data_IF_916997070872
#
_entry.id   IF_916997070872
#
_cell.length_a   1.000
_cell.length_b   1.000
_cell.length_c   1.000
_cell.angle_alpha   90.00
_cell.angle_beta   90.00
_cell.angle_gamma   90.00
#
_symmetry.space_group_name_H-M   'P 1'
#
loop_
_entity.id
_entity.type
_entity.pdbx_description
1 polymer ?
#
# COMPACT_ATOMS: atom_id res chain seq x y z
N UNK A 1 -10.73 -22.59 -8.53
CA UNK A 1 -8.97 -22.79 -8.45
C UNK A 1 -9.38 -23.53 -7.27
N UNK A 2 -9.02 -24.36 -6.48
CA UNK A 2 -8.65 -24.82 -5.43
C UNK A 2 -7.52 -25.50 -4.65
N UNK A 3 -6.93 -26.08 -5.82
CA UNK A 3 -5.61 -26.36 -5.81
C UNK A 3 -4.84 -26.59 -7.32
N UNK A 4 -3.46 -25.95 -7.12
CA UNK A 4 -2.70 -26.10 -8.06
C UNK A 4 -1.61 -26.86 -7.55
N UNK A 5 -1.46 -27.79 -8.88
CA UNK A 5 -0.16 -28.81 -9.07
C UNK A 5 0.59 -28.27 -10.02
N UNK A 6 2.01 -28.05 -9.79
CA UNK A 6 3.04 -27.45 -10.20
C UNK A 6 3.91 -28.61 -10.56
N UNK A 7 3.72 -29.65 -12.17
CA UNK A 7 5.05 -30.17 -12.44
C UNK A 7 6.66 -29.44 -12.92
N UNK A 8 7.32 -29.48 -12.38
CA UNK A 8 8.83 -28.48 -12.98
C UNK A 8 9.04 -29.35 -13.80
N UNK A 9 9.05 -29.25 -14.85
CA UNK A 9 10.41 -29.68 -15.85
C UNK A 9 10.80 -28.75 -16.76
N UNK A 10 10.66 -28.05 -16.89
CA UNK A 10 11.45 -27.09 -17.68
C UNK A 10 11.47 -25.75 -17.18
N UNK A 11 12.77 -25.12 -17.45
CA UNK A 11 13.79 -23.98 -16.95
C UNK A 11 13.36 -22.91 -18.11
N UNK A 12 12.71 -22.09 -18.12
CA UNK A 12 12.82 -20.87 -18.80
C UNK A 12 13.65 -20.21 -18.92
N UNK A 13 14.25 -19.52 -20.16
CA UNK A 13 15.37 -18.73 -20.33
C UNK A 13 14.97 -17.73 -20.96
N UNK A 14 16.12 -16.77 -20.92
CA UNK A 14 15.88 -15.19 -21.35
C UNK A 14 15.04 -14.59 -22.47
N UNK A 15 15.38 -15.88 -23.68
CA UNK A 15 14.88 -15.95 -25.21
C UNK A 15 13.83 -16.40 -24.79
N UNK A 16 13.07 -17.23 -24.19
CA UNK A 16 11.95 -17.72 -23.68
C UNK A 16 11.83 -19.08 -24.08
N UNK A 17 12.92 -19.64 -24.66
CA UNK A 17 12.93 -20.90 -24.99
C UNK A 17 12.74 -21.99 -23.10
N UNK A 18 12.37 -23.55 -23.62
CA UNK A 18 12.14 -24.25 -22.51
C UNK A 18 13.23 -25.03 -22.52
N UNK A 19 13.83 -24.97 -21.80
CA UNK A 19 15.25 -26.13 -21.13
C UNK A 19 14.94 -27.22 -20.20
N UNK A 20 15.03 -28.31 -20.47
CA UNK A 20 14.62 -29.22 -19.33
C UNK A 20 15.66 -29.18 -18.38
N UNK A 21 15.21 -29.39 -16.83
CA UNK A 21 15.17 -29.45 -15.82
C UNK A 21 16.28 -30.52 -15.67
N UNK A 22 17.64 -30.62 -14.95
CA UNK A 22 17.90 -31.89 -14.37
C UNK A 22 17.63 -32.95 -13.29
N UNK A 23 16.41 -32.26 -12.77
CA UNK A 23 15.93 -33.07 -11.93
C UNK A 23 14.71 -32.18 -11.94
N UNK A 24 13.53 -33.13 -12.16
CA UNK A 24 12.19 -32.70 -11.78
C UNK A 24 11.50 -32.51 -10.89
N UNK A 25 10.81 -31.77 -10.36
CA UNK A 25 9.90 -31.27 -8.96
C UNK A 25 8.52 -30.96 -9.32
N UNK A 26 7.88 -30.95 -7.92
CA UNK A 26 7.02 -31.14 -7.64
C UNK A 26 6.54 -29.75 -6.96
N UNK A 27 5.49 -28.56 -7.42
CA UNK A 27 5.17 -27.67 -6.29
C UNK A 27 3.63 -27.85 -5.54
N UNK A 28 3.28 -27.61 -5.17
CA UNK A 28 1.41 -27.71 -5.04
C UNK A 28 0.84 -26.19 -4.12
N UNK A 29 0.07 -25.72 -4.35
CA UNK A 29 -0.46 -24.64 -3.46
C UNK A 29 -1.95 -24.64 -3.83
N UNK A 30 -2.27 -24.72 -2.33
CA UNK A 30 -3.81 -24.84 -1.82
C UNK A 30 -4.09 -23.39 -1.62
N UNK A 31 -5.19 -23.01 -1.27
CA UNK A 31 -5.81 -21.47 -0.96
C UNK A 31 -6.52 -22.36 0.82
N UNK A 32 -5.93 -21.73 1.49
CA UNK A 32 -6.17 -21.97 2.82
C UNK A 32 -7.65 -21.06 3.05
N UNK A 33 -7.90 -19.76 3.32
CA UNK A 33 -9.15 -19.31 3.15
C UNK A 33 -9.90 -19.85 1.98
N UNK A 34 -9.87 -19.83 1.08
CA UNK A 34 -10.40 -20.80 0.16
C UNK A 34 -10.92 -22.43 0.20
N UNK A 35 -10.14 -23.15 0.79
CA UNK A 35 -10.96 -24.48 1.34
C UNK A 35 -11.62 -24.53 2.65
N UNK A 36 -11.25 -23.23 3.42
CA UNK A 36 -12.42 -23.09 4.63
C UNK A 36 -13.34 -22.58 4.19
N UNK A 37 -13.80 -21.80 3.01
CA UNK A 37 -14.74 -21.36 2.55
C UNK A 37 -15.64 -22.68 2.15
N UNK A 38 -15.23 -23.85 1.85
CA UNK A 38 -15.54 -24.88 1.55
C UNK A 38 -16.60 -25.94 2.34
N UNK A 39 -15.36 -26.20 3.09
CA UNK A 39 -15.32 -26.68 4.27
C UNK A 39 -16.70 -26.12 5.27
N UNK A 40 -16.43 -24.92 5.79
CA UNK A 40 -17.31 -24.30 6.53
C UNK A 40 -18.94 -23.87 6.06
N UNK A 41 -18.89 -24.31 4.66
CA UNK A 41 -20.18 -23.80 3.99
C UNK A 41 -20.38 -22.38 3.92
N UNK A 42 -19.22 -21.60 3.95
CA UNK A 42 -19.20 -19.95 3.90
C UNK A 42 -19.57 -19.50 2.22
N UNK A 43 -20.01 -18.31 2.01
CA UNK A 43 -20.43 -18.35 0.69
C UNK A 43 -19.25 -17.51 0.13
N UNK A 44 -18.49 -16.90 0.75
CA UNK A 44 -16.95 -16.78 0.19
C UNK A 44 -16.17 -16.36 1.39
N UNK A 45 -14.70 -16.12 0.85
CA UNK A 45 -13.36 -16.88 1.60
C UNK A 45 -13.83 -15.66 2.88
N UNK A 46 -14.42 -14.73 2.93
CA UNK A 46 -14.61 -13.84 4.19
C UNK A 46 -15.63 -13.85 5.02
N UNK A 47 -16.36 -15.25 4.89
CA UNK A 47 -17.83 -15.66 5.91
C UNK A 47 -17.04 -16.53 6.89
N UNK A 48 -15.38 -17.04 6.58
CA UNK A 48 -14.94 -17.95 7.33
C UNK A 48 -14.59 -16.91 8.85
N UNK A 49 -13.86 -18.44 9.89
CA UNK A 49 -12.95 -18.33 11.12
C UNK A 49 -12.26 -17.30 10.96
N UNK A 50 -11.29 -17.20 9.73
CA UNK A 50 -10.39 -15.99 9.42
C UNK A 50 -10.65 -14.51 9.41
N UNK A 51 -11.78 -14.78 8.91
CA UNK A 51 -11.82 -13.00 8.42
C UNK A 51 -13.33 -12.84 9.08
N UNK A 52 -14.83 -13.54 9.56
CA UNK A 52 -15.69 -13.14 9.56
C UNK A 52 -15.65 -12.12 10.95
N UNK A 53 -14.70 -12.61 12.01
CA UNK A 53 -14.14 -11.84 13.70
C UNK A 53 -14.17 -10.72 13.40
N UNK A 54 -12.75 -10.26 12.05
CA UNK A 54 -12.55 -8.96 12.04
C UNK A 54 -13.43 -8.01 11.57
N UNK A 55 -14.30 -8.40 10.26
CA UNK A 55 -15.09 -7.92 9.35
C UNK A 55 -16.70 -7.68 10.46
N UNK A 56 -16.88 -8.31 11.74
CA UNK A 56 -17.55 -7.52 13.04
C UNK A 56 -17.59 -6.73 13.34
N UNK A 57 -16.29 -7.22 14.44
CA UNK A 57 -15.26 -6.00 15.12
C UNK A 57 -15.09 -5.11 14.36
N UNK A 58 -15.02 -4.49 13.20
CA UNK A 58 -15.10 -3.47 12.58
C UNK A 58 -16.53 -3.07 12.36
N UNK A 59 -17.35 -3.81 11.67
CA UNK A 59 -18.58 -3.42 11.21
C UNK A 59 -19.64 -2.72 12.67
N UNK A 60 -19.24 -3.32 13.88
CA UNK A 60 -19.43 -3.10 15.10
C UNK A 60 -18.98 -1.34 15.71
N UNK A 61 -18.09 -1.76 15.69
CA UNK A 61 -16.96 -0.18 15.74
C UNK A 61 -17.65 1.29 15.10
N UNK A 62 -18.03 0.63 13.75
CA UNK A 62 -18.49 1.59 12.74
C UNK A 62 -20.15 1.99 12.90
N UNK A 63 -20.33 1.67 13.60
CA UNK A 63 -22.38 1.19 14.16
C UNK A 63 -23.19 0.83 12.93
N UNK A 64 -22.54 -0.16 11.90
CA UNK A 64 -23.18 -0.75 10.60
C UNK A 64 -23.39 -2.56 11.24
N UNK A 65 -24.10 -3.08 10.20
CA UNK A 65 -24.13 -4.58 9.53
C UNK A 65 -24.15 -4.56 8.65
N UNK A 66 -23.18 -6.45 8.43
CA UNK A 66 -22.71 -6.82 7.68
C UNK A 66 -23.60 -7.15 6.99
N UNK A 67 -23.94 -7.51 5.26
CA UNK A 67 -24.40 -7.84 4.68
C UNK A 67 -26.02 -7.16 4.70
N UNK A 68 -25.65 -6.02 4.72
CA UNK A 68 -26.95 -4.94 4.37
C UNK A 68 -27.11 -4.16 3.39
N UNK A 69 -25.42 -3.39 2.99
CA UNK A 69 -25.09 -3.09 1.89
C UNK A 69 -24.08 -3.19 1.15
N UNK A 70 -23.97 -3.41 -0.17
CA UNK A 70 -22.97 -4.02 -1.14
C UNK A 70 -21.32 -3.09 -0.52
N UNK A 71 -21.88 -1.99 -1.15
CA UNK A 71 -20.88 -0.86 -0.81
C UNK A 71 -20.43 -0.83 0.61
N UNK A 72 -20.88 -0.90 1.74
CA UNK A 72 -19.82 -1.01 2.90
C UNK A 72 -19.72 -2.43 2.89
N UNK A 73 -20.34 -3.57 2.47
CA UNK A 73 -19.48 -4.53 2.73
C UNK A 73 -18.36 -5.13 2.09
N UNK A 74 -18.46 -4.38 0.88
CA UNK A 74 -16.75 -4.12 -0.19
C UNK A 74 -15.62 -3.57 0.97
N UNK A 75 -16.17 -2.23 1.93
CA UNK A 75 -15.48 -1.68 2.42
C UNK A 75 -14.81 -2.65 3.40
N UNK A 76 -15.82 -3.23 4.26
CA UNK A 76 -15.25 -4.36 5.20
C UNK A 76 -14.43 -5.06 5.02
N UNK A 77 -15.03 -5.99 4.08
CA UNK A 77 -13.73 -6.73 2.74
C UNK A 77 -12.18 -6.19 3.07
N UNK A 78 -12.28 -4.99 2.18
CA UNK A 78 -10.90 -4.86 2.39
C UNK A 78 -10.05 -4.09 3.45
N UNK A 79 -10.91 -3.79 4.30
CA UNK A 79 -10.11 -3.33 5.58
C UNK A 79 -9.66 -4.69 6.30
N UNK A 80 -10.85 -5.32 6.03
CA UNK A 80 -10.19 -7.09 6.59
C UNK A 80 -8.79 -7.79 5.91
N UNK A 81 -9.13 -7.29 4.59
CA UNK A 81 -8.13 -8.10 4.33
C UNK A 81 -6.94 -7.63 4.50
N UNK A 82 -6.77 -5.82 4.33
CA UNK A 82 -5.38 -5.12 4.21
C UNK A 82 -5.17 -5.28 5.27
N UNK A 83 -5.69 -5.08 7.33
CA UNK A 83 -5.29 -4.73 7.88
C UNK A 83 -4.31 -6.80 8.59
N UNK A 84 -4.65 -7.53 7.63
CA UNK A 84 -3.74 -9.02 7.79
C UNK A 84 -2.58 -8.82 7.16
N UNK A 85 -2.97 -8.74 5.87
CA UNK A 85 -1.01 -7.86 5.19
C UNK A 85 -0.35 -7.09 5.99
N UNK A 86 -1.15 -6.17 6.49
CA UNK A 86 -0.29 -5.01 7.55
C UNK A 86 0.28 -5.73 9.04
N UNK A 87 -0.46 -6.06 8.97
CA UNK A 87 0.17 -6.82 10.51
C UNK A 87 1.47 -8.15 10.16
N UNK A 88 1.53 -9.03 9.40
CA UNK A 88 2.18 -9.78 9.04
C UNK A 88 3.21 -8.83 8.09
N UNK A 89 3.60 -7.72 7.39
CA UNK A 89 4.81 -7.05 7.12
C UNK A 89 5.09 -6.34 8.05
N UNK A 90 4.30 -5.76 9.05
CA UNK A 90 5.22 -4.72 10.17
C UNK A 90 5.83 -6.19 10.81
N UNK A 91 5.55 -6.88 11.75
CA UNK A 91 5.69 -8.37 11.83
C UNK A 91 7.04 -8.83 11.11
N UNK A 92 7.10 -8.85 9.88
CA UNK A 92 8.01 -9.30 9.14
C UNK A 92 9.47 -8.35 9.29
N UNK A 93 9.32 -7.05 9.54
CA UNK A 93 10.27 -6.05 9.77
C UNK A 93 9.81 -4.90 9.26
N UNK A 94 8.89 -4.45 7.85
CA UNK A 94 8.71 -3.71 6.85
C UNK A 94 8.32 -2.45 8.17
N UNK A 95 8.47 -1.40 7.30
CA UNK A 95 8.08 -0.06 7.58
C UNK A 95 7.68 0.47 6.66
N UNK A 96 6.77 1.38 7.12
CA UNK A 96 6.55 2.50 5.95
C UNK A 96 7.31 3.24 5.00
N UNK A 97 7.57 3.33 3.49
CA UNK A 97 8.51 4.33 3.03
C UNK A 97 8.12 4.64 1.39
N UNK A 98 8.99 5.30 0.78
CA UNK A 98 8.09 5.48 -0.60
C UNK A 98 8.98 4.74 -1.94
N UNK A 99 9.59 3.86 -1.09
CA UNK A 99 10.10 2.89 -2.18
C UNK A 99 9.84 1.11 -1.66
N UNK A 100 9.92 0.26 -3.05
CA UNK A 100 10.17 -1.26 -2.79
C UNK A 100 8.92 -1.65 -1.69
N UNK A 101 9.11 -2.87 -0.71
CA UNK A 101 8.03 -3.42 0.15
C UNK A 101 7.79 -2.30 1.26
N UNK A 102 8.09 -1.25 1.86
CA UNK A 102 7.78 -0.30 2.56
C UNK A 102 6.60 0.64 1.58
N UNK A 103 6.78 0.84 0.40
CA UNK A 103 5.90 1.61 -0.62
C UNK A 103 4.50 0.75 -0.10
N UNK A 104 4.56 -0.75 -0.66
CA UNK A 104 3.47 -1.73 -0.27
C UNK A 104 2.51 -1.57 0.95
N UNK A 105 3.18 -1.70 1.91
CA UNK A 105 2.79 -1.53 3.12
C UNK A 105 2.26 -0.25 3.23
N UNK A 106 2.44 0.68 3.13
CA UNK A 106 2.30 2.29 2.95
C UNK A 106 0.94 2.65 1.74
N UNK A 107 0.91 1.73 0.94
CA UNK A 107 -0.20 1.28 -0.22
C UNK A 107 -1.65 1.07 0.64
N UNK A 108 -1.22 0.19 0.87
CA UNK A 108 -2.19 -1.01 1.54
C UNK A 108 -3.03 -0.37 3.15
N UNK A 109 -2.13 0.52 3.78
CA UNK A 109 -2.50 0.35 5.62
C UNK A 109 -3.51 2.08 4.55
N UNK A 110 -2.76 2.95 3.47
CA UNK A 110 -3.65 3.89 3.18
C UNK A 110 -5.41 3.66 2.48
N UNK A 111 -5.06 2.59 1.62
CA UNK A 111 -6.35 2.12 0.94
C UNK A 111 -7.13 1.53 2.13
N UNK A 112 -6.82 0.65 3.16
CA UNK A 112 -7.90 0.39 4.26
C UNK A 112 -8.41 1.51 5.18
N UNK A 113 -7.44 2.14 5.50
CA UNK A 113 -7.76 3.55 6.06
C UNK A 113 -8.75 4.63 5.36
N UNK A 114 -8.98 4.38 4.19
CA UNK A 114 -9.61 5.15 3.37
C UNK A 114 -11.03 4.96 3.22
N UNK A 115 -10.87 3.38 2.82
CA UNK A 115 -12.36 2.70 2.85
C UNK A 115 -13.21 2.74 4.45
N UNK A 116 -12.42 3.81 5.58
CA UNK A 116 -12.81 3.58 6.81
C UNK A 116 -14.36 5.00 6.86
N UNK A 117 -13.64 5.90 5.77
CA UNK A 117 -14.36 7.05 5.14
C UNK A 117 -15.88 6.30 5.10
N UNK A 118 -16.03 5.53 3.49
CA UNK A 118 -17.15 4.33 3.50
C UNK A 118 -17.74 4.05 4.36
N UNK A 119 -17.54 3.84 5.27
CA UNK A 119 -17.96 3.08 6.32
C UNK A 119 -18.62 4.38 7.61
N UNK A 120 -18.07 5.74 7.50
CA UNK A 120 -18.60 6.24 8.90
C UNK A 120 -17.09 6.24 9.88
N UNK A 121 -16.15 5.40 9.31
CA UNK A 121 -15.36 5.15 10.51
C UNK A 121 -14.27 6.55 10.24
N UNK A 122 -14.21 7.22 10.95
CA UNK A 122 -13.14 8.67 10.45
C UNK A 122 -12.12 8.70 11.43
N UNK A 123 -11.64 8.14 12.21
CA UNK A 123 -10.59 8.36 13.26
C UNK A 123 -9.68 7.37 12.84
N UNK A 124 -8.53 7.18 13.61
CA UNK A 124 -7.47 6.45 13.59
C UNK A 124 -8.40 4.97 13.89
N UNK A 125 -8.32 3.49 13.03
CA UNK A 125 -8.66 2.80 13.68
C UNK A 125 -8.08 1.15 13.47
N UNK A 126 -7.35 1.56 12.50
CA UNK A 126 -6.39 0.23 11.95
C UNK A 126 -5.88 -0.30 13.47
N UNK A 127 -5.10 0.27 14.01
CA UNK A 127 -3.89 -0.09 15.19
C UNK A 127 -5.10 -0.68 16.02
N UNK A 128 -6.63 -0.37 16.00
CA UNK A 128 -7.49 -1.13 17.01
C UNK A 128 -7.92 -2.42 16.79
N UNK A 129 -7.79 -2.74 15.41
CA UNK A 129 -8.29 -3.69 14.58
C UNK A 129 -7.49 -5.07 14.63
N UNK A 130 -6.11 -4.22 14.47
CA UNK A 130 -4.73 -5.29 14.72
C UNK A 130 -4.37 -6.36 15.12
N UNK A 131 -4.99 -5.71 17.17
CA UNK A 131 -4.94 -6.73 17.97
C UNK A 131 -5.77 -8.02 17.34
N UNK A 132 -7.27 -7.80 17.04
CA UNK A 132 -8.35 -9.15 16.48
C UNK A 132 -7.34 -9.77 15.13
N UNK A 133 -6.10 -9.52 14.22
CA UNK A 133 -5.48 -10.56 13.64
C UNK A 133 -4.74 -11.30 14.24
N UNK A 134 -3.58 -10.36 15.23
CA UNK A 134 -3.16 -11.03 15.88
C UNK A 134 -3.16 -12.13 16.86
N UNK A 135 -4.39 -12.12 17.62
CA UNK A 135 -5.40 -13.23 18.11
C UNK A 135 -5.65 -13.88 17.86
N UNK A 136 -6.37 -13.58 16.48
CA UNK A 136 -6.77 -15.01 15.46
C UNK A 136 -5.48 -16.27 14.56
N UNK A 137 -4.25 -15.36 14.78
CA UNK A 137 -2.95 -16.22 13.76
C UNK A 137 -1.35 -16.63 15.19
N UNK A 138 -1.84 -15.90 16.18
CA UNK A 138 -0.53 -16.47 17.10
C UNK A 138 -0.51 -17.78 17.74
N UNK A 139 -1.37 -18.28 17.37
CA UNK A 139 -0.96 -19.87 17.83
C UNK A 139 -0.12 -20.45 16.67
N UNK A 140 -0.15 -20.33 15.31
CA UNK A 140 0.21 -20.57 14.34
C UNK A 140 1.47 -19.66 14.20
N UNK A 141 1.28 -18.51 14.24
CA UNK A 141 2.28 -17.25 14.55
C UNK A 141 2.56 -16.60 15.33
N UNK A 142 3.24 -17.18 16.03
CA UNK A 142 3.80 -16.44 17.63
C UNK A 142 4.59 -15.09 17.65
N UNK A 143 5.03 -14.76 16.38
CA UNK A 143 5.90 -13.99 16.12
C UNK A 143 4.77 -12.48 16.11
N UNK A 144 3.49 -12.53 14.99
CA UNK A 144 2.69 -11.78 15.31
C UNK A 144 2.71 -10.89 16.67
N UNK A 145 2.33 -11.81 17.47
CA UNK A 145 2.18 -11.66 18.60
C UNK A 145 3.17 -10.97 19.25
N UNK A 146 4.48 -11.51 19.72
CA UNK A 146 5.95 -10.83 19.92
C UNK A 146 6.10 -9.46 19.66
N UNK A 147 5.49 -9.08 18.78
CA UNK A 147 6.16 -8.01 17.62
C UNK A 147 4.57 -7.25 17.81
N UNK A 148 4.00 -7.32 18.37
CA UNK A 148 2.43 -6.96 18.97
C UNK A 148 2.56 -4.73 19.25
N UNK A 149 3.27 -4.55 20.13
CA UNK A 149 3.53 -3.24 20.02
C UNK A 149 4.00 -2.59 19.25
N UNK A 150 5.03 -3.20 18.22
CA UNK A 150 6.07 -2.23 17.42
C UNK A 150 4.52 -2.47 16.19
N UNK A 151 3.36 -3.16 15.73
CA UNK A 151 2.49 -3.49 14.85
C UNK A 151 1.85 -2.31 15.06
N UNK A 152 1.50 -1.84 16.82
CA UNK A 152 0.45 -0.88 17.01
C UNK A 152 1.23 0.41 16.81
N UNK A 153 2.28 0.59 17.13
CA UNK A 153 3.05 2.01 17.07
C UNK A 153 3.30 2.57 15.30
N UNK A 154 3.54 1.42 14.76
CA UNK A 154 4.03 1.73 13.23
C UNK A 154 2.35 2.05 12.67
N UNK A 155 1.25 1.02 12.70
CA UNK A 155 -0.09 1.36 11.82
C UNK A 155 -0.77 2.65 12.51
N UNK A 156 -0.65 2.74 13.74
CA UNK A 156 -0.81 4.23 14.27
C UNK A 156 -0.37 5.41 14.06
N UNK A 157 0.86 5.91 13.88
CA UNK A 157 1.38 6.46 13.50
C UNK A 157 1.48 6.81 12.24
N UNK A 158 1.27 5.87 11.19
CA UNK A 158 1.32 6.16 9.47
C UNK A 158 -0.50 6.37 9.45
N UNK A 159 -1.50 6.00 10.60
CA UNK A 159 -2.98 6.40 10.06
C UNK A 159 -2.90 7.53 10.27
N UNK A 160 -2.05 8.17 11.60
CA UNK A 160 -2.19 9.94 12.32
C UNK A 160 -1.95 10.95 11.29
N UNK A 161 -0.65 10.49 10.32
CA UNK A 161 -0.16 10.82 9.53
C UNK A 161 -0.79 10.85 8.14
N UNK A 162 -1.61 9.92 7.75
CA UNK A 162 -2.41 10.02 6.79
C UNK A 162 -3.28 10.90 7.25
N UNK A 163 -4.20 10.70 7.91
CA UNK A 163 -5.78 11.46 8.02
C UNK A 163 -5.58 12.47 7.70
N UNK A 164 -4.30 13.27 8.26
CA UNK A 164 -4.08 15.21 7.68
C UNK A 164 -3.76 15.24 6.15
N UNK A 165 -3.60 14.50 5.52
CA UNK A 165 -3.76 14.73 3.89
C UNK A 165 -4.98 14.08 3.34
N UNK A 166 -5.25 13.07 3.80
CA UNK A 166 -6.43 12.26 2.90
C UNK A 166 -7.86 12.62 2.83
N UNK A 167 -7.98 14.24 3.61
CA UNK A 167 -9.38 14.46 3.64
C UNK A 167 -9.24 15.51 2.62
N UNK A 168 -7.91 16.49 2.54
CA UNK A 168 -7.60 17.51 1.51
C UNK A 168 -7.34 16.86 0.56
N UNK A 169 -6.65 15.60 -0.06
CA UNK A 169 -6.81 14.81 -1.07
C UNK A 169 -8.32 14.55 -1.91
N UNK A 170 -9.18 14.07 -1.05
CA UNK A 170 -10.22 13.51 -1.23
C UNK A 170 -11.24 14.69 -1.73
N UNK A 171 -10.92 16.06 -1.31
CA UNK A 171 -11.77 16.95 -1.70
C UNK A 171 -10.82 17.81 -2.85
N UNK A 172 -9.82 17.75 -3.03
CA UNK A 172 -9.35 18.08 -4.24
C UNK A 172 -9.51 17.46 -5.51
N UNK A 173 -10.00 15.96 -5.04
CA UNK A 173 -10.35 15.36 -6.20
C UNK A 173 -11.73 15.38 -6.48
N UNK A 174 -12.71 15.45 -5.63
CA UNK A 174 -13.28 16.08 -6.24
C UNK A 174 -14.26 16.91 -6.38
N UNK A 175 -13.01 18.37 -6.19
CA UNK A 175 -13.55 19.67 -7.26
C UNK A 175 -12.68 18.79 -8.72
N UNK A 176 -11.50 18.07 -8.73
CA UNK A 176 -11.13 17.74 -9.77
C UNK A 176 -12.12 16.66 -10.89
N UNK A 177 -13.00 16.03 -10.35
CA UNK A 177 -14.33 15.51 -10.69
C UNK A 177 -15.30 16.35 -11.11
N UNK A 178 -15.78 17.41 -11.05
CA UNK A 178 -16.45 18.58 -11.29
C UNK A 178 -15.85 18.90 -12.42
N UNK A 179 -14.63 18.98 -12.25
CA UNK A 179 -14.22 19.77 -13.79
C UNK A 179 -14.22 19.05 -15.05
N UNK A 180 -14.00 17.55 -14.69
CA UNK A 180 -13.84 16.50 -15.37
C UNK A 180 -15.56 16.50 -15.89
N UNK A 181 -16.81 16.30 -15.40
CA UNK A 181 -17.80 16.48 -15.78
C UNK A 181 -18.35 17.39 -16.53
N UNK A 182 -17.84 19.13 -15.87
CA UNK A 182 -17.84 20.42 -16.70
C UNK A 182 -17.28 20.12 -18.21
N UNK A 183 -16.10 19.78 -18.80
CA UNK A 183 -15.45 19.63 -19.72
C UNK A 183 -15.93 18.11 -20.75
N UNK A 184 -17.10 17.50 -19.75
CA UNK A 184 -17.39 16.18 -20.58
C UNK A 184 -16.10 14.96 -20.92
N UNK A 185 -15.13 15.14 -19.80
CA UNK A 185 -13.93 14.01 -20.26
C UNK A 185 -14.18 13.07 -18.61
N UNK A 186 -13.48 11.84 -19.08
CA UNK A 186 -13.98 10.44 -18.39
C UNK A 186 -12.63 10.49 -17.82
N UNK A 187 -11.37 10.96 -18.01
CA UNK A 187 -10.37 10.42 -17.57
C UNK A 187 -9.88 11.79 -17.12
N UNK A 188 -9.28 11.64 -15.66
CA UNK A 188 -8.04 12.61 -15.24
C UNK A 188 -6.76 12.77 -15.68
N UNK A 189 -6.03 13.73 -15.66
CA UNK A 189 -4.85 13.96 -16.76
C UNK A 189 -3.48 13.31 -15.54
N UNK A 190 -2.36 12.55 -16.07
CA UNK A 190 -1.55 12.35 -15.53
C UNK A 190 -0.86 12.76 -14.78
N UNK A 191 -0.56 14.31 -15.05
CA UNK A 191 -0.02 16.01 -14.27
C UNK A 191 -1.04 15.67 -13.46
N UNK A 192 -2.44 15.92 -13.11
CA UNK A 192 -3.46 16.30 -11.84
C UNK A 192 -3.01 15.18 -11.03
N UNK A 193 -2.92 13.73 -11.44
CA UNK A 193 -2.95 12.82 -10.54
C UNK A 193 -1.29 12.56 -10.10
N UNK A 194 -0.26 12.99 -10.85
CA UNK A 194 1.04 13.21 -10.05
C UNK A 194 1.15 14.53 -8.97
N UNK A 195 0.29 15.50 -9.55
CA UNK A 195 0.16 16.80 -8.25
C UNK A 195 -0.23 16.21 -6.64
N UNK A 196 -1.75 15.15 -7.13
CA UNK A 196 -1.83 14.74 -5.85
C UNK A 196 -1.03 13.90 -5.27
N UNK A 197 -0.42 13.16 -5.75
CA UNK A 197 0.83 12.23 -5.38
C UNK A 197 1.80 13.25 -4.78
N UNK A 198 2.45 14.00 -5.42
CA UNK A 198 3.71 14.78 -5.10
C UNK A 198 3.62 16.00 -4.02
N UNK A 199 2.52 16.42 -4.77
CA UNK A 199 2.34 17.49 -3.37
C UNK A 199 1.40 17.72 -2.01
N UNK A 200 0.04 16.61 -2.40
CA UNK A 200 -0.63 16.39 -1.14
C UNK A 200 -0.23 14.89 -1.00
N UNK A 201 0.16 14.24 -0.98
CA UNK A 201 0.82 12.75 -0.37
C UNK A 201 0.11 11.93 -0.72
N UNK A 202 -1.25 11.85 -1.93
CA UNK A 202 -2.53 11.17 -1.99
C UNK A 202 -1.80 10.08 -3.30
N UNK A 203 -2.21 8.77 -2.46
CA UNK A 203 -1.47 7.99 -3.58
C UNK A 203 -2.01 7.73 -5.24
N UNK A 204 -1.26 7.28 -6.05
CA UNK A 204 -1.80 7.03 -7.08
C UNK A 204 -3.16 5.98 -7.40
N UNK A 205 -3.15 5.11 -6.39
CA UNK A 205 -3.80 3.66 -6.25
C UNK A 205 -5.45 4.31 -5.87
N UNK A 206 -5.32 4.99 -4.95
CA UNK A 206 -6.28 5.86 -4.35
C UNK A 206 -6.95 6.79 -4.86
N UNK A 207 -5.96 7.54 -5.58
CA UNK A 207 -6.56 7.96 -6.77
C UNK A 207 -7.72 7.29 -7.60
N UNK A 208 -7.32 6.30 -8.36
CA UNK A 208 -7.49 5.34 -9.04
C UNK A 208 -8.67 4.42 -8.67
N UNK A 209 -8.97 4.41 -7.71
CA UNK A 209 -10.34 3.61 -7.01
C UNK A 209 -10.70 4.88 -6.60
N UNK A 210 -11.03 6.25 -6.25
CA UNK A 210 -11.79 6.59 -6.01
C UNK A 210 -12.65 7.05 -7.99
N UNK A 211 -12.25 7.98 -8.67
CA UNK A 211 -11.97 7.45 -9.90
C UNK A 211 -13.21 6.60 -10.58
N UNK A 212 -12.48 5.21 -9.82
CA UNK A 212 -13.53 3.98 -10.80
C UNK A 212 -14.59 4.05 -10.34
N UNK A 213 -14.57 4.14 -8.91
CA UNK A 213 -16.05 4.18 -8.58
C UNK A 213 -17.11 5.07 -8.67
N UNK A 214 -16.62 6.56 -8.99
CA UNK A 214 -17.49 7.62 -10.02
C UNK A 214 -17.50 7.04 -11.55
N UNK A 215 -16.88 6.14 -11.99
CA UNK A 215 -16.82 5.89 -13.52
C UNK A 215 -15.52 6.61 -14.25
N UNK A 216 -14.73 7.69 -13.75
CA UNK A 216 -13.72 8.37 -14.38
C UNK A 216 -12.29 7.07 -14.34
N UNK A 217 -11.33 7.72 -15.30
CA UNK A 217 -10.44 6.79 -15.31
C UNK A 217 -9.22 7.74 -15.23
N UNK A 218 -7.82 7.40 -15.23
CA UNK A 218 -6.55 8.03 -15.28
C UNK A 218 -5.99 7.90 -16.45
N UNK A 219 -5.45 9.01 -17.02
CA UNK A 219 -4.29 8.86 -18.15
C UNK A 219 -3.12 8.78 -17.57
N UNK A 220 -2.41 7.40 -17.03
CA UNK A 220 -1.49 6.79 -16.46
C UNK A 220 -0.15 6.82 -17.43
N UNK A 221 0.08 7.16 -18.53
CA UNK A 221 1.08 7.46 -19.44
C UNK A 221 1.91 8.81 -19.00
N UNK A 222 0.94 9.73 -18.82
CA UNK A 222 1.41 11.22 -18.23
C UNK A 222 2.15 11.20 -17.16
N UNK A 223 1.44 10.17 -16.01
CA UNK A 223 2.25 9.87 -14.62
C UNK A 223 3.49 9.76 -14.53
N UNK A 224 3.49 8.38 -15.69
CA UNK A 224 4.57 7.81 -15.49
C UNK A 224 5.59 8.47 -16.18
N UNK A 225 5.49 9.55 -16.71
CA UNK A 225 6.49 10.09 -17.38
C UNK A 225 7.21 11.66 -16.40
N UNK A 226 5.76 12.20 -15.75
CA UNK A 226 6.32 12.87 -14.55
C UNK A 226 6.77 12.65 -13.58
N UNK A 227 6.33 11.25 -13.56
CA UNK A 227 7.83 10.45 -12.61
C UNK A 227 8.94 10.26 -12.59
N UNK A 228 9.31 9.85 -13.80
CA UNK A 228 10.96 9.47 -14.75
C UNK A 228 11.10 11.04 -14.67
N UNK A 229 10.94 12.30 -15.01
CA UNK A 229 11.06 13.77 -14.75
C UNK A 229 11.58 13.93 -12.98
N UNK A 230 10.56 13.54 -12.26
CA UNK A 230 10.85 13.41 -10.66
C UNK A 230 12.03 12.95 -9.96
N UNK A 231 12.32 11.34 -10.64
CA UNK A 231 13.37 10.85 -10.21
C UNK A 231 14.71 11.39 -10.77
N UNK A 232 14.76 11.92 -12.12
CA UNK A 232 15.83 12.49 -12.64
C UNK A 232 16.59 13.72 -12.35
N UNK A 233 15.68 14.70 -11.55
CA UNK A 233 15.24 15.76 -10.76
C UNK A 233 16.34 15.50 -9.35
N UNK A 234 15.36 14.56 -8.61
CA UNK A 234 16.22 13.68 -7.66
C UNK A 234 17.69 13.31 -7.60
N UNK A 235 17.75 12.80 -9.09
CA UNK A 235 19.62 12.34 -9.03
C UNK A 235 20.59 13.37 -9.03
N UNK A 236 19.83 14.67 -10.27
CA UNK A 236 20.43 15.71 -10.46
C UNK A 236 21.10 16.60 -8.89
N UNK A 237 19.71 16.93 -8.19
CA UNK A 237 19.85 17.49 -7.00
C UNK A 237 21.03 16.54 -6.31
N UNK A 238 20.87 15.18 -5.65
CA UNK A 238 21.81 14.32 -5.03
C UNK A 238 23.03 14.57 -5.49
N UNK A 239 23.44 14.75 -7.22
CA UNK A 239 24.82 14.78 -8.01
C UNK A 239 25.19 16.26 -7.62
N UNK A 240 24.40 17.32 -7.48
CA UNK A 240 24.41 18.89 -7.23
C UNK A 240 25.19 18.97 -5.64
N UNK A 241 24.22 17.93 -4.64
CA UNK A 241 24.88 18.13 -3.38
C UNK A 241 26.14 17.76 -3.42
N UNK A 242 26.36 16.32 -3.98
CA UNK A 242 27.68 15.43 -3.70
C UNK A 242 29.18 16.89 -4.61
N UNK A 243 28.81 17.19 -5.79
CA UNK A 243 29.73 18.48 -5.87
C UNK A 243 30.26 19.59 -5.10
N UNK A 244 28.95 20.01 -4.51
CA UNK A 244 28.83 21.05 -3.57
C UNK A 244 29.92 20.86 -2.33
N UNK A 245 29.42 19.74 -2.05
CA UNK A 245 30.31 19.03 -0.62
C UNK A 245 32.21 18.73 -0.84
N UNK A 246 32.17 18.44 -2.52
CA UNK A 246 33.24 18.19 -2.73
C UNK A 246 34.42 19.67 -2.50
N UNK A 247 33.73 20.64 -3.25
CA UNK A 247 33.45 22.08 -3.76
C UNK A 247 34.26 22.75 -2.24
N UNK A 248 33.46 22.20 -1.37
CA UNK A 248 33.49 22.98 0.25
C UNK A 248 34.68 22.50 0.66
N UNK A 249 35.43 21.21 0.44
CA UNK A 249 35.95 20.43 1.19
C UNK A 249 37.33 20.64 0.64
N UNK A 250 37.65 21.02 -0.74
CA UNK A 250 38.64 21.78 -1.40
C UNK A 250 39.02 23.16 -1.27
N UNK A 251 37.62 24.12 -0.81
CA UNK A 251 37.93 25.24 -0.32
C UNK A 251 38.01 25.52 0.85
N UNK A 252 37.73 24.66 1.85
CA UNK A 252 38.35 24.40 3.06
C UNK A 252 39.84 23.81 3.49
N UNK A 253 40.05 23.31 2.06
CA UNK A 253 41.77 22.69 2.59
C UNK A 253 42.58 23.95 1.71
N UNK A 254 41.89 24.47 1.05
CA UNK A 254 42.66 25.60 0.20
C UNK A 254 42.83 26.85 1.01
N UNK A 255 41.73 27.33 2.06
CA UNK A 255 42.11 28.07 3.06
C UNK A 255 43.03 27.24 4.29
N UNK A 256 42.89 26.46 4.70
CA UNK A 256 44.05 26.10 5.68
C UNK A 256 45.37 25.97 5.20
N UNK A 257 45.84 25.72 3.71
CA UNK A 257 46.85 25.93 3.37
C UNK A 257 47.61 27.45 3.12
N UNK A 258 46.31 28.59 2.91
CA UNK A 258 46.69 30.28 2.78
C UNK A 258 47.14 30.33 4.17
N UNK A 259 46.29 29.63 5.48
CA UNK A 259 46.82 30.30 6.90
C UNK A 259 47.77 29.65 6.93
N UNK A 260 48.46 28.30 6.67
CA UNK A 260 49.60 27.68 6.78
C UNK A 260 51.42 28.60 6.28
N UNK A 261 50.99 29.17 5.09
CA UNK A 261 51.84 30.18 4.43
C UNK A 261 52.02 31.57 4.82
N UNK A 262 50.96 32.15 5.67
CA UNK A 262 51.15 32.93 6.39
C UNK A 262 51.26 33.45 7.48
N UNK A 263 52.04 32.29 8.42
CA UNK A 263 52.59 32.29 9.70
C UNK A 263 53.05 30.76 9.96
#
# INVERSE_FOLDING_TARGET
>A
ELWNLVFMQYNRQEDGSLAPLPKQNIDTGLGLERIASVLQKADTDFETDLFLPIIKFVAQNAGIKYKENKKKDLALKVIADHIRALVFMVSDGIVPSNEGRGYVLRMLLRRAFRYGKVINYNQPFLYEVAPVVINLMKEVYPETYKEENRIYQVILAEEKRFQETLNVGIQILDNLKEELKQKNKDKLSGRDAFKLYDTYGFPLELTRDILEEDGFGIEEDDFKDEMKIQRERSRKSWAKIQVSTEDDKINQKLYQDILKERG
#
